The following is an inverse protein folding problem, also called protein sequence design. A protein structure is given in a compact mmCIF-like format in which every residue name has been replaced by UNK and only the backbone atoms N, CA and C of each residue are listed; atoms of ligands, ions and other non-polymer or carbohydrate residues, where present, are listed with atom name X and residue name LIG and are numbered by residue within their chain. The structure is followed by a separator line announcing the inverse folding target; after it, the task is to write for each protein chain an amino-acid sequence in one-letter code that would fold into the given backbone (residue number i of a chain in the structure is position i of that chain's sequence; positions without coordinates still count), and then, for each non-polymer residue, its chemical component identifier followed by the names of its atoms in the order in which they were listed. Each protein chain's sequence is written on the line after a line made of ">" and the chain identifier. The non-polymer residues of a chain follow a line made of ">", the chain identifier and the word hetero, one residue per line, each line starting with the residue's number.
data_IF_714227610711
#
_entry.id   IF_714227610711
#
_cell.length_a   1.000
_cell.length_b   1.000
_cell.length_c   1.000
_cell.angle_alpha   90.00
_cell.angle_beta   90.00
_cell.angle_gamma   90.00
#
_symmetry.space_group_name_H-M   'P 1'
#
loop_
_entity.id
_entity.type
_entity.pdbx_description
1 polymer ?
#
# COMPACT_ATOMS: atom_id res chain seq x y z
N UNK A 1 -11.94 -8.28 -16.04
CA UNK A 1 -10.90 -8.27 -15.60
C UNK A 1 -11.33 -7.65 -13.97
N UNK A 2 -11.01 -8.28 -13.15
CA UNK A 2 -11.13 -7.48 -11.51
C UNK A 2 -10.49 -6.77 -11.01
N UNK A 3 -10.78 -5.46 -10.91
CA UNK A 3 -9.38 -4.07 -10.31
C UNK A 3 -8.89 -4.65 -8.79
N UNK A 4 -8.29 -4.73 -8.53
CA UNK A 4 -7.84 -4.67 -6.96
C UNK A 4 -7.64 -3.42 -6.72
N UNK A 5 -7.47 -2.78 -5.45
CA UNK A 5 -7.06 -1.71 -4.79
C UNK A 5 -5.62 -1.84 -3.57
N UNK A 6 -5.07 -1.27 -3.53
CA UNK A 6 -3.76 -1.18 -2.31
C UNK A 6 -4.17 0.31 -1.42
N UNK A 7 -4.98 0.30 -0.37
CA UNK A 7 -5.07 1.75 0.64
C UNK A 7 -3.90 1.78 1.03
N UNK A 8 -2.65 2.46 1.34
CA UNK A 8 -1.37 3.17 2.04
C UNK A 8 -2.20 4.56 3.25
N UNK A 9 -1.77 4.02 4.30
CA UNK A 9 -1.92 4.87 5.25
C UNK A 9 -0.41 5.39 5.80
N UNK A 10 -0.02 6.63 5.35
CA UNK A 10 1.61 7.81 5.26
C UNK A 10 1.11 8.47 6.23
N UNK A 11 2.09 8.54 7.18
CA UNK A 11 2.51 9.76 8.29
C UNK A 11 3.30 10.82 7.27
N UNK A 12 2.71 12.24 7.88
CA UNK A 12 3.17 13.32 7.48
C UNK A 12 4.30 13.81 6.99
N UNK A 13 5.54 12.55 7.58
CA UNK A 13 6.70 12.69 6.88
C UNK A 13 6.99 11.98 5.69
N UNK A 14 6.35 10.71 5.68
CA UNK A 14 6.33 9.82 4.08
C UNK A 14 5.65 10.15 3.25
N UNK A 15 4.41 10.98 3.84
CA UNK A 15 3.63 11.77 2.49
C UNK A 15 4.92 12.85 2.15
N UNK A 16 5.32 13.90 2.49
CA UNK A 16 6.44 14.71 2.22
C UNK A 16 7.29 14.22 1.16
N UNK A 17 7.87 12.54 1.48
CA UNK A 17 9.21 11.80 1.04
C UNK A 17 8.14 11.49 -0.84
N UNK A 18 7.12 11.16 -0.37
CA UNK A 18 6.37 10.73 -1.46
C UNK A 18 6.17 11.94 -2.98
N UNK A 19 5.90 13.10 -1.42
CA UNK A 19 5.37 14.60 -2.72
C UNK A 19 6.82 14.37 -3.19
N UNK A 20 8.02 14.32 -3.11
CA UNK A 20 9.15 15.03 -3.63
C UNK A 20 9.73 14.04 -4.64
N UNK A 21 9.57 12.98 -4.63
CA UNK A 21 9.77 12.04 -5.02
C UNK A 21 9.00 12.17 -6.48
N UNK A 22 7.82 12.45 -6.51
CA UNK A 22 6.74 12.61 -7.60
C UNK A 22 7.19 14.30 -8.26
N UNK A 23 7.46 15.12 -7.18
CA UNK A 23 8.01 16.77 -8.28
C UNK A 23 9.39 16.31 -9.20
N UNK A 24 10.03 15.56 -7.98
CA UNK A 24 11.52 15.69 -8.38
C UNK A 24 11.90 14.48 -10.00
N UNK A 25 10.54 13.69 -10.45
CA UNK A 25 10.16 12.72 -11.25
C UNK A 25 11.39 11.51 -10.79
N UNK A 26 11.76 11.29 -9.48
CA UNK A 26 12.94 10.34 -9.27
C UNK A 26 12.62 8.93 -8.88
N UNK A 27 12.59 8.16 -10.36
CA UNK A 27 11.99 6.62 -10.78
C UNK A 27 12.59 5.82 -9.72
N UNK A 28 14.21 6.09 -9.68
CA UNK A 28 14.60 5.02 -8.25
C UNK A 28 14.05 5.24 -6.88
N UNK A 29 13.91 6.54 -6.85
CA UNK A 29 13.14 6.92 -5.50
C UNK A 29 12.01 6.53 -5.24
N UNK A 30 10.86 6.21 -6.54
CA UNK A 30 9.82 5.77 -6.30
C UNK A 30 9.90 4.30 -6.74
N UNK A 31 10.69 3.81 -6.88
CA UNK A 31 10.87 2.28 -6.78
C UNK A 31 11.05 1.82 -5.41
N UNK A 32 12.20 2.35 -4.69
CA UNK A 32 12.86 2.21 -3.66
C UNK A 32 11.01 2.30 -2.52
N UNK A 33 10.43 3.54 -2.92
CA UNK A 33 9.28 3.70 -1.90
C UNK A 33 8.42 2.61 -2.17
N UNK A 34 8.11 1.99 -2.99
CA UNK A 34 6.51 1.24 -3.28
C UNK A 34 7.43 -0.13 -2.62
N UNK A 35 8.67 -0.48 -2.72
CA UNK A 35 9.28 -1.74 -2.22
C UNK A 35 9.19 -1.35 -0.41
N UNK A 36 9.54 -0.78 -0.14
CA UNK A 36 9.92 -0.12 1.35
C UNK A 36 8.02 -0.73 2.37
N UNK A 37 7.40 -0.11 1.19
CA UNK A 37 6.08 0.07 1.95
C UNK A 37 4.66 -0.32 1.34
N UNK A 38 5.09 -0.81 0.16
CA UNK A 38 3.73 -2.16 -0.47
C UNK A 38 4.07 -3.06 -1.01
N UNK A 39 5.24 -3.86 -1.04
CA UNK A 39 5.98 -5.32 -1.43
C UNK A 39 4.94 -6.06 -0.72
N UNK A 40 4.70 -6.32 0.54
CA UNK A 40 4.19 -7.58 0.89
C UNK A 40 3.24 -7.04 1.33
N UNK A 41 2.36 -5.82 0.91
CA UNK A 41 0.72 -5.58 0.82
C UNK A 41 0.48 -6.14 -0.54
N UNK A 42 0.99 -5.84 -1.66
CA UNK A 42 1.03 -6.55 -3.13
C UNK A 42 0.98 -8.01 -3.19
N UNK A 43 2.08 -8.31 -2.54
CA UNK A 43 2.16 -10.13 -2.33
C UNK A 43 1.11 -11.02 -1.42
N UNK A 44 0.57 -9.94 -0.44
CA UNK A 44 -0.48 -10.61 0.53
C UNK A 44 -2.34 -10.72 -0.56
N UNK A 45 -2.20 -9.30 -1.06
CA UNK A 45 -3.75 -9.28 -2.24
C UNK A 45 -3.20 -9.98 -3.25
N UNK A 46 -1.82 -10.22 -3.68
CA UNK A 46 -1.96 -11.07 -5.25
C UNK A 46 -2.50 -12.77 -4.40
N UNK A 47 -1.21 -13.12 -3.63
CA UNK A 47 -1.71 -14.37 -2.97
C UNK A 47 -3.11 -14.56 -2.24
N UNK A 48 -4.03 -13.74 -2.23
CA UNK A 48 -5.69 -14.00 -1.39
C UNK A 48 -5.49 -13.92 0.19
N UNK A 49 -4.47 -13.47 0.89
CA UNK A 49 -4.20 -13.15 1.98
C UNK A 49 -4.51 -11.91 2.54
N UNK A 50 -5.52 -10.39 1.35
CA UNK A 50 -5.75 -9.40 1.85
C UNK A 50 -7.03 -8.75 2.12
N UNK A 51 -7.63 -9.97 2.05
CA UNK A 51 -9.19 -9.62 2.72
C UNK A 51 -9.56 -9.97 4.10
N UNK A 52 -8.58 -9.46 4.75
CA UNK A 52 -9.40 -8.80 6.29
C UNK A 52 -10.82 -8.63 5.83
N UNK A 53 -11.47 -9.69 6.54
CA UNK A 53 -12.94 -9.53 7.10
C UNK A 53 -13.43 -8.45 7.40
N UNK A 54 -14.31 -7.51 6.99
CA UNK A 54 -14.92 -6.01 7.82
C UNK A 54 -14.60 -6.17 9.05
N UNK A 55 -14.51 -5.33 9.48
CA UNK A 55 -14.31 -5.29 11.29
C UNK A 55 -15.91 -5.93 11.37
N UNK A 56 -16.94 -5.14 10.70
CA UNK A 56 -17.97 -6.15 11.20
C UNK A 56 -18.63 -7.50 11.38
N UNK A 57 -17.94 -8.54 10.40
CA UNK A 57 -18.19 -9.40 10.80
C UNK A 57 -17.38 -10.72 12.10
N UNK A 58 -16.68 -9.78 13.09
CA UNK A 58 -16.01 -10.35 14.15
C UNK A 58 -17.10 -10.16 15.15
N UNK A 59 -18.32 -10.60 14.92
CA UNK A 59 -19.47 -10.66 15.75
C UNK A 59 -20.08 -12.06 15.66
N UNK A 60 -19.05 -13.17 16.21
CA UNK A 60 -19.00 -14.72 15.85
C UNK A 60 -18.56 -15.38 16.82
N UNK A 61 -18.82 -14.99 18.44
CA UNK A 61 -18.68 -15.99 19.28
C UNK A 61 -19.24 -15.63 20.68
#
# INVERSE_FOLDING_TARGET
>A
MTKKSIVLALSDEELVKLYRIILDGDKDGALRFLEEYLKDRVWKVMEGFGHCKPWFECSGR
#
